data_IF_545043176056
#
_entry.id   IF_545043176056
#
_cell.length_a   1.000
_cell.length_b   1.000
_cell.length_c   1.000
_cell.angle_alpha   90.00
_cell.angle_beta   90.00
_cell.angle_gamma   90.00
#
_symmetry.space_group_name_H-M   'P 1'
#
loop_
_entity.id
_entity.type
_entity.pdbx_description
1 polymer ?
#
# COMPACT_ATOMS: atom_id res chain seq x y z
N UNK A 1 -8.85 9.37 18.63
CA UNK A 1 -9.45 8.94 17.57
C UNK A 1 -7.93 9.37 16.38
N UNK A 2 -6.83 7.89 15.95
CA UNK A 2 -6.48 8.24 15.22
C UNK A 2 -5.14 6.96 15.26
N UNK A 3 -4.97 6.50 16.18
CA UNK A 3 -3.81 5.56 16.21
C UNK A 3 -3.69 3.78 15.68
N UNK A 4 -5.38 3.38 15.30
CA UNK A 4 -5.52 2.31 14.66
C UNK A 4 -5.26 2.48 13.08
N UNK A 5 -5.79 4.08 12.81
CA UNK A 5 -5.66 4.47 11.30
C UNK A 5 -4.30 4.69 10.99
N UNK A 6 -3.13 4.96 12.37
CA UNK A 6 -1.98 4.91 11.84
C UNK A 6 -0.94 3.22 12.05
N UNK A 7 -1.56 2.65 13.08
CA UNK A 7 -1.25 1.23 13.12
C UNK A 7 -1.76 0.71 11.98
N UNK A 8 -2.38 0.97 11.42
CA UNK A 8 -2.92 0.06 9.72
C UNK A 8 -2.26 0.47 8.55
N UNK A 9 -1.95 1.53 8.70
CA UNK A 9 -0.73 2.58 7.61
C UNK A 9 0.06 1.82 7.70
N UNK A 10 1.08 1.36 8.72
CA UNK A 10 1.97 0.87 8.81
C UNK A 10 2.19 -0.47 8.34
N UNK A 11 1.11 -1.22 8.66
CA UNK A 11 0.97 -2.94 8.48
C UNK A 11 0.31 -2.52 6.38
N UNK A 12 0.17 -1.83 5.92
CA UNK A 12 -0.62 -1.64 4.75
C UNK A 12 1.15 -1.54 4.13
N UNK A 13 1.75 -0.23 4.13
CA UNK A 13 3.13 -0.32 3.83
C UNK A 13 4.11 -1.32 4.13
N UNK A 14 4.46 -2.12 4.95
CA UNK A 14 4.91 -3.47 5.41
C UNK A 14 4.33 -4.24 4.20
N UNK A 15 3.28 -4.29 4.01
CA UNK A 15 2.62 -5.19 2.82
C UNK A 15 3.38 -4.68 1.41
N UNK A 16 3.16 -3.66 1.53
CA UNK A 16 4.04 -2.79 0.18
C UNK A 16 5.99 -3.27 0.16
N UNK A 17 6.53 -2.88 0.95
CA UNK A 17 8.07 -3.19 1.16
C UNK A 17 8.03 -5.06 0.80
N UNK A 18 6.87 -5.91 1.13
CA UNK A 18 7.00 -7.29 1.01
C UNK A 18 6.93 -7.56 -0.23
N UNK A 19 6.11 -6.79 -1.37
CA UNK A 19 5.93 -6.92 -2.74
C UNK A 19 7.80 -6.14 -3.33
N UNK A 20 7.93 -5.72 -2.99
CA UNK A 20 9.37 -5.13 -3.48
C UNK A 20 10.02 -5.92 -3.35
N UNK A 21 10.62 -6.79 -2.22
CA UNK A 21 11.11 -8.09 -1.82
C UNK A 21 10.87 -9.19 -3.04
N UNK A 22 9.73 -9.38 -3.46
CA UNK A 22 9.44 -10.13 -3.58
C UNK A 22 8.97 -10.02 -4.96
N UNK A 23 9.71 -9.52 -6.35
CA UNK A 23 9.10 -8.78 -7.33
C UNK A 23 8.56 -9.75 -8.48
N UNK A 24 9.98 -10.80 -8.54
CA UNK A 24 9.49 -11.79 -9.28
C UNK A 24 8.53 -12.67 -8.82
N UNK A 25 7.85 -12.72 -8.10
CA UNK A 25 6.78 -13.83 -6.84
C UNK A 25 5.80 -13.10 -6.31
N UNK A 26 5.00 -11.72 -6.99
CA UNK A 26 4.03 -11.18 -6.45
C UNK A 26 2.92 -11.77 -6.23
N UNK A 27 2.39 -12.65 -7.31
CA UNK A 27 1.13 -12.99 -7.25
C UNK A 27 1.45 -14.59 -5.77
N UNK A 28 2.21 -15.02 -5.57
CA UNK A 28 2.30 -16.45 -4.77
C UNK A 28 2.26 -15.89 -3.50
N UNK A 29 3.29 -14.57 -3.36
CA UNK A 29 3.25 -14.26 -2.41
C UNK A 29 2.66 -13.56 -1.42
N UNK A 30 1.33 -12.69 -2.15
CA UNK A 30 0.33 -12.32 -1.81
C UNK A 30 -1.03 -13.83 -2.21
N UNK A 31 -0.50 -14.57 -2.17
CA UNK A 31 -2.25 -15.43 -2.81
C UNK A 31 -3.38 -15.77 -1.35
N UNK A 32 -2.51 -15.56 -0.30
CA UNK A 32 -2.96 -15.74 0.91
C UNK A 32 -3.80 -14.36 1.48
N UNK A 33 -3.06 -13.59 1.07
CA UNK A 33 -3.69 -12.14 1.13
C UNK A 33 -4.80 -11.96 0.70
N UNK A 34 -4.75 -12.28 -0.92
CA UNK A 34 -5.99 -12.25 -1.67
C UNK A 34 -7.28 -12.75 -1.07
N UNK A 35 -7.24 -14.12 -0.84
CA UNK A 35 -8.10 -14.66 -0.51
C UNK A 35 -8.74 -13.95 1.38
N UNK A 36 -7.92 -13.17 1.90
CA UNK A 36 -8.32 -12.35 3.13
C UNK A 36 -9.23 -11.63 2.96
N UNK A 37 -8.97 -10.62 1.89
CA UNK A 37 -9.32 -9.47 1.66
C UNK A 37 -10.64 -9.53 0.70
N UNK A 38 -10.83 -10.86 -0.21
CA UNK A 38 -12.31 -11.33 -0.71
C UNK A 38 -12.63 -12.19 0.08
N UNK A 39 -12.47 -13.12 0.68
CA UNK A 39 -13.31 -13.66 1.39
C UNK A 39 -13.34 -13.82 2.71
N UNK A 40 -12.69 -12.97 3.44
CA UNK A 40 -12.92 -12.57 4.93
C UNK A 40 -13.53 -11.05 4.50
N UNK A 41 -13.04 -10.27 4.41
CA UNK A 41 -13.05 -8.78 4.91
C UNK A 41 -13.69 -8.36 3.21
N UNK A 42 -14.15 -8.91 2.84
CA UNK A 42 -15.17 -8.53 1.24
C UNK A 42 -14.90 -7.14 0.50
N UNK A 43 -13.42 -6.65 0.96
CA UNK A 43 -13.13 -5.65 0.33
C UNK A 43 -13.08 -5.45 -1.40
N UNK A 44 -14.04 -4.46 -1.40
CA UNK A 44 -14.50 -4.31 -3.08
C UNK A 44 -12.52 -4.28 -3.76
N UNK A 45 -12.34 -4.90 -5.22
CA UNK A 45 -11.19 -4.53 -5.53
C UNK A 45 -10.93 -3.02 -6.14
N UNK A 46 -12.01 -2.36 -6.34
CA UNK A 46 -11.92 -1.08 -6.84
C UNK A 46 -11.29 -0.14 -5.97
N UNK A 47 -11.46 -0.53 -4.60
CA UNK A 47 -10.70 0.01 -3.71
C UNK A 47 -9.06 0.17 -3.43
N UNK A 48 -8.50 -0.99 -4.10
CA UNK A 48 -7.24 -1.25 -4.20
C UNK A 48 -6.74 -0.08 -5.36
N UNK A 49 -7.34 0.09 -6.29
CA UNK A 49 -7.28 0.90 -7.88
C UNK A 49 -7.36 2.45 -7.00
N UNK A 50 -7.82 2.67 -6.04
CA UNK A 50 -8.35 4.13 -5.48
C UNK A 50 -7.26 4.51 -4.60
N UNK A 51 -6.72 3.15 -3.74
CA UNK A 51 -5.72 3.08 -2.58
C UNK A 51 -4.22 3.49 -3.54
N UNK A 52 -4.08 2.83 -4.39
CA UNK A 52 -2.99 2.86 -5.17
C UNK A 52 -2.63 4.30 -5.56
N UNK A 53 -3.36 4.93 -6.62
CA UNK A 53 -3.80 6.50 -6.88
C UNK A 53 -3.13 7.34 -5.65
N UNK A 54 -3.61 7.05 -4.38
CA UNK A 54 -3.92 8.32 -3.46
C UNK A 54 -1.93 8.42 -3.02
N UNK A 55 -1.48 6.73 -2.89
CA UNK A 55 -0.31 6.83 -2.67
C UNK A 55 0.60 7.08 -3.67
N UNK A 56 0.16 6.36 -4.91
CA UNK A 56 1.11 7.33 -5.79
C UNK A 56 1.32 9.00 -5.68
N UNK A 57 0.29 9.55 -5.52
CA UNK A 57 0.02 11.19 -5.67
C UNK A 57 1.14 11.54 -4.21
N UNK A 58 0.77 11.08 -3.23
CA UNK A 58 1.61 11.17 -1.94
C UNK A 58 3.03 11.18 -2.09
N UNK A 59 3.35 10.03 -2.59
CA UNK A 59 4.65 9.89 -2.94
C UNK A 59 5.93 10.74 -4.15
N UNK A 60 4.81 11.21 -5.34
CA UNK A 60 4.96 12.18 -5.73
C UNK A 60 4.78 13.61 -5.41
N UNK A 61 4.29 14.03 -4.03
CA UNK A 61 4.08 15.46 -3.69
C UNK A 61 5.47 15.12 -2.85
N UNK A 62 5.52 14.26 -1.41
CA UNK A 62 6.99 14.23 -1.02
C UNK A 62 8.11 14.27 -1.45
N UNK A 63 8.23 13.42 -3.14
CA UNK A 63 9.49 13.26 -3.86
C UNK A 63 9.46 15.03 -4.34
N UNK A 64 8.51 15.82 -4.58
CA UNK A 64 9.00 16.95 -5.54
C UNK A 64 9.25 18.42 -4.28
N UNK A 65 8.81 18.01 -3.00
CA UNK A 65 9.25 18.77 -1.51
C UNK A 65 10.69 18.09 -0.97
N UNK A 66 11.03 17.13 -1.20
CA UNK A 66 12.51 17.05 -0.96
C UNK A 66 13.32 17.79 -2.04
N UNK A 67 13.29 17.64 -3.57
CA UNK A 67 13.81 18.24 -4.13
C UNK A 67 13.51 20.12 -4.33
N UNK A 68 12.91 20.25 -3.72
CA UNK A 68 12.59 21.80 -3.17
C UNK A 68 13.62 21.79 -1.96
N UNK A 69 13.67 21.60 -1.27
CA UNK A 69 14.23 21.45 -0.05
C UNK A 69 15.90 21.33 -0.05
N UNK A 70 15.96 20.43 -1.40
CA UNK A 70 17.15 20.60 -1.71
C UNK A 70 18.34 21.09 -2.65
N UNK A 71 17.55 22.57 -2.96
CA UNK A 71 17.61 23.91 -4.04
C UNK A 71 17.78 24.73 -3.08
#
# INVERSE_FOLDING_TARGET
LGHHIIAHGVVVLHGLDRAMKNMDDIKNTYAKLSVLHSAKLHVDPDNFRVLFFRLSLSASVCFSMLEFLMS
#
